data_IF_229621860114
#
_entry.id   IF_229621860114
#
_cell.length_a   1.000
_cell.length_b   1.000
_cell.length_c   1.000
_cell.angle_alpha   90.00
_cell.angle_beta   90.00
_cell.angle_gamma   90.00
#
_symmetry.space_group_name_H-M   'P 1'
#
loop_
_entity.id
_entity.type
_entity.pdbx_description
1 polymer ?
#
# COMPACT_ATOMS: atom_id res chain seq x y z
N UNK A 1 9.35 8.41 -2.84
CA UNK A 1 8.25 9.97 -3.82
C UNK A 1 9.07 10.81 -4.14
N UNK A 2 8.61 11.18 -5.50
CA UNK A 2 9.48 12.14 -5.85
C UNK A 2 9.05 13.59 -5.68
N UNK A 3 9.82 14.42 -4.78
CA UNK A 3 10.02 15.88 -4.29
C UNK A 3 10.49 16.13 -5.43
N UNK A 4 11.28 16.28 -6.41
CA UNK A 4 12.50 16.82 -7.45
C UNK A 4 11.02 17.31 -8.31
N UNK A 5 10.84 18.77 -8.59
CA UNK A 5 9.70 19.43 -9.06
C UNK A 5 9.23 18.92 -10.72
N UNK A 6 11.07 18.94 -11.33
CA UNK A 6 11.09 18.44 -12.47
C UNK A 6 10.14 16.92 -13.31
N UNK A 7 11.02 16.14 -11.96
CA UNK A 7 10.47 14.69 -11.96
C UNK A 7 8.84 14.46 -11.90
N UNK A 8 8.48 15.42 -10.53
CA UNK A 8 7.20 15.86 -9.86
C UNK A 8 6.13 16.07 -11.20
N UNK A 9 6.79 16.85 -12.24
CA UNK A 9 5.77 17.15 -13.34
C UNK A 9 5.64 16.43 -14.46
N UNK A 10 6.49 14.99 -13.62
CA UNK A 10 6.53 13.69 -15.76
C UNK A 10 5.59 12.66 -14.71
N UNK A 11 5.50 12.50 -13.43
CA UNK A 11 4.62 11.35 -12.93
C UNK A 11 3.51 12.02 -12.64
N UNK A 12 2.43 11.74 -13.46
CA UNK A 12 0.97 11.69 -14.17
C UNK A 12 0.21 10.81 -13.70
N UNK A 13 0.84 9.76 -14.30
CA UNK A 13 -0.12 8.75 -14.01
C UNK A 13 0.30 7.16 -14.01
N UNK A 14 0.19 6.71 -12.42
CA UNK A 14 1.02 5.62 -12.54
C UNK A 14 -0.14 4.45 -12.28
N UNK A 15 0.58 3.51 -12.47
CA UNK A 15 -0.34 1.87 -13.36
C UNK A 15 0.60 1.06 -12.56
N UNK A 16 0.11 0.50 -11.86
CA UNK A 16 0.75 -0.56 -11.35
C UNK A 16 0.03 -1.76 -11.34
N UNK A 17 0.89 -3.16 -11.70
CA UNK A 17 0.44 -4.76 -12.07
C UNK A 17 0.42 -4.99 -10.61
N UNK A 18 -1.34 -5.37 -10.37
CA UNK A 18 -1.78 -5.88 -9.14
C UNK A 18 -2.56 -7.55 -9.74
N UNK A 19 -2.14 -7.95 -10.58
CA UNK A 19 -2.74 -9.68 -11.18
C UNK A 19 -2.32 -10.35 -10.37
N UNK A 20 -1.10 -10.02 -9.54
CA UNK A 20 -0.77 -10.96 -8.63
C UNK A 20 -0.30 -10.73 -7.04
N UNK A 21 -1.16 -10.33 -6.07
CA UNK A 21 -0.32 -9.93 -4.92
C UNK A 21 0.21 -10.80 -4.15
N UNK A 22 1.15 -10.14 -3.22
CA UNK A 22 1.87 -10.94 -1.79
C UNK A 22 1.63 -9.94 -0.82
N UNK A 23 1.41 -11.02 0.44
CA UNK A 23 0.49 -10.34 1.34
C UNK A 23 1.55 -11.01 2.57
N UNK A 24 2.74 -11.71 2.33
CA UNK A 24 3.19 -12.37 3.35
C UNK A 24 4.49 -12.67 2.88
N UNK A 25 6.18 -12.75 3.70
CA UNK A 25 7.05 -13.10 2.45
C UNK A 25 7.59 -13.00 1.09
N UNK A 26 7.08 -11.24 0.78
CA UNK A 26 7.61 -10.64 -0.40
C UNK A 26 9.05 -10.33 0.03
N UNK A 27 9.57 -9.60 -1.73
CA UNK A 27 8.98 -8.95 -2.56
C UNK A 27 8.69 -9.35 -3.66
N UNK A 28 9.02 -11.46 -4.02
CA UNK A 28 9.40 -11.87 -4.78
C UNK A 28 7.92 -13.04 -5.16
N UNK A 29 7.41 -12.96 -4.03
CA UNK A 29 6.55 -14.36 -3.69
C UNK A 29 6.88 -15.39 -4.30
N UNK A 30 8.08 -16.16 -3.73
CA UNK A 30 8.52 -17.14 -4.04
C UNK A 30 8.12 -18.55 -3.09
N UNK A 31 6.98 -17.78 -1.88
CA UNK A 31 6.33 -18.99 -1.09
C UNK A 31 4.92 -19.01 -1.60
N UNK A 32 3.82 -19.98 -2.30
CA UNK A 32 3.25 -19.83 -3.20
C UNK A 32 1.96 -19.35 -2.26
N UNK A 33 2.14 -20.12 -1.08
CA UNK A 33 1.02 -19.81 -0.02
C UNK A 33 0.72 -18.41 0.53
N UNK A 34 1.70 -17.45 0.27
CA UNK A 34 1.22 -15.80 0.39
C UNK A 34 0.87 -15.22 -1.00
N UNK A 35 0.50 -15.83 -1.91
CA UNK A 35 0.28 -15.55 -3.04
C UNK A 35 -1.02 -15.38 -3.68
N UNK A 36 -1.35 -14.35 -4.06
CA UNK A 36 -3.28 -14.29 -4.48
C UNK A 36 -3.29 -13.79 -5.37
N UNK A 37 -4.52 -14.39 -6.57
CA UNK A 37 -5.07 -13.64 -7.85
C UNK A 37 -5.57 -12.98 -7.35
N UNK A 38 -5.28 -11.36 -7.26
CA UNK A 38 -6.12 -10.53 -6.87
C UNK A 38 -6.84 -9.47 -8.49
N UNK A 39 -5.86 -9.65 -9.77
CA UNK A 39 -6.69 -9.82 -10.96
C UNK A 39 -6.90 -8.04 -10.99
N UNK A 40 -6.48 -7.03 -10.70
CA UNK A 40 -6.61 -5.78 -11.35
C UNK A 40 -5.34 -4.71 -11.76
N UNK A 41 -5.44 -4.03 -11.81
CA UNK A 41 -4.98 -3.14 -12.22
C UNK A 41 -5.03 -1.68 -11.43
N UNK A 42 -3.77 -1.19 -11.00
CA UNK A 42 -4.39 0.20 -9.79
C UNK A 42 -3.68 1.06 -10.93
N UNK A 43 -4.42 2.24 -11.19
CA UNK A 43 -4.14 3.50 -11.53
C UNK A 43 -4.53 4.61 -11.02
N UNK A 44 -3.55 5.56 -10.70
CA UNK A 44 -3.44 6.54 -9.88
C UNK A 44 -2.54 7.71 -10.60
N UNK A 45 -3.02 8.81 -10.05
CA UNK A 45 -2.85 10.13 -10.36
C UNK A 45 -1.83 10.57 -9.03
N UNK A 46 -1.42 10.16 -8.08
CA UNK A 46 -0.75 10.24 -7.10
C UNK A 46 -0.18 9.17 -6.23
N UNK A 47 0.75 9.32 -6.18
CA UNK A 47 1.81 7.72 -5.98
C UNK A 47 1.43 7.25 -4.37
N UNK A 48 1.21 8.46 -3.83
CA UNK A 48 1.25 7.86 -2.11
C UNK A 48 -0.37 7.41 -1.72
N UNK A 49 -1.45 8.32 -2.81
CA UNK A 49 -3.04 7.71 -2.72
C UNK A 49 -2.87 6.38 -2.95
N UNK A 50 -2.05 5.55 -4.14
CA UNK A 50 -1.64 4.51 -4.83
C UNK A 50 -1.04 3.73 -3.31
N UNK A 51 0.08 3.96 -2.86
CA UNK A 51 0.66 3.20 -1.97
C UNK A 51 -0.17 2.70 -0.64
N UNK A 52 -1.03 3.63 -0.38
CA UNK A 52 -2.29 3.57 0.58
C UNK A 52 -2.98 2.71 0.22
N UNK A 53 -3.81 2.71 -0.93
CA UNK A 53 -4.53 2.04 -1.04
C UNK A 53 -4.38 0.67 -1.15
N UNK A 54 -2.78 0.30 -1.87
CA UNK A 54 -1.96 -1.08 -2.13
C UNK A 54 -1.98 -1.74 -0.33
N UNK A 55 -1.49 -0.81 0.29
CA UNK A 55 -1.51 -1.17 2.06
C UNK A 55 -2.99 -1.93 2.41
N UNK A 56 -3.95 -0.84 1.89
CA UNK A 56 -5.17 -1.50 2.63
C UNK A 56 -6.18 -2.83 2.22
N UNK A 57 -5.36 -3.08 0.59
CA UNK A 57 -5.91 -4.46 -0.13
C UNK A 57 -4.60 -5.19 0.74
N UNK A 58 -3.30 -5.17 0.93
CA UNK A 58 -3.06 -6.14 1.54
C UNK A 58 -3.26 -6.09 3.15
N UNK A 59 -3.26 -5.49 4.12
CA UNK A 59 -3.90 -5.70 5.40
C UNK A 59 -5.63 -6.12 5.12
N UNK A 60 -6.52 -6.04 4.15
CA UNK A 60 -7.61 -7.00 3.95
C UNK A 60 -7.50 -7.99 4.31
N UNK A 61 -6.47 -8.78 3.22
CA UNK A 61 -6.18 -9.85 2.78
C UNK A 61 -5.35 -10.62 3.64
N UNK A 62 -4.52 -10.31 4.68
CA UNK A 62 -3.74 -10.09 5.76
C UNK A 62 -4.94 -10.82 6.86
N UNK A 63 -5.92 -9.91 6.79
CA UNK A 63 -6.96 -10.30 7.85
C UNK A 63 -8.17 -11.45 7.92
N UNK A 64 -8.39 -11.62 6.25
CA UNK A 64 -8.69 -12.88 5.68
C UNK A 64 -7.88 -14.43 6.38
N UNK A 65 -6.53 -14.09 6.03
CA UNK A 65 -5.37 -15.20 6.50
C UNK A 65 -5.29 -15.26 8.15
N UNK A 66 -5.69 -14.67 8.80
CA UNK A 66 -5.20 -14.27 10.33
C UNK A 66 -4.16 -13.59 10.93
N UNK A 67 -3.95 -13.08 9.77
CA UNK A 67 -2.56 -12.88 10.57
C UNK A 67 -2.51 -11.07 10.83
N UNK A 68 -1.78 -10.55 11.64
CA UNK A 68 -1.58 -9.42 12.15
C UNK A 68 -1.33 -8.20 11.31
N UNK A 69 -1.75 -6.61 10.89
CA UNK A 69 -1.64 -5.65 9.84
C UNK A 69 -0.59 -5.67 10.05
N UNK A 70 0.43 -5.42 8.47
CA UNK A 70 2.12 -4.73 8.33
C UNK A 70 2.19 -3.93 9.50
N UNK A 71 1.46 -2.98 9.83
CA UNK A 71 2.09 -2.05 10.79
C UNK A 71 2.42 -2.94 12.41
N UNK A 72 1.78 -3.49 12.38
CA UNK A 72 1.99 -4.49 13.75
C UNK A 72 3.11 -5.53 13.89
N UNK A 73 3.64 -5.76 12.14
CA UNK A 73 4.44 -7.21 12.30
C UNK A 73 5.93 -6.97 12.32
N UNK A 74 6.58 -7.82 12.84
CA UNK A 74 8.28 -7.90 12.55
C UNK A 74 8.63 -8.35 13.83
N UNK A 75 9.80 -8.67 14.17
CA UNK A 75 10.51 -9.76 14.84
C UNK A 75 10.05 -9.12 16.40
N UNK A 76 10.10 -8.02 16.19
CA UNK A 76 10.53 -7.01 17.48
C UNK A 76 8.88 -6.98 17.98
N UNK A 77 7.69 -7.55 17.52
CA UNK A 77 6.20 -7.15 17.43
C UNK A 77 5.56 -8.30 17.01
N UNK A 78 4.68 -8.61 16.23
CA UNK A 78 3.85 -9.73 16.45
C UNK A 78 4.26 -10.51 15.06
N UNK A 79 5.41 -11.71 15.34
CA UNK A 79 5.54 -12.79 14.78
C UNK A 79 4.90 -14.10 14.70
N UNK A 80 3.77 -14.04 14.51
CA UNK A 80 2.51 -15.71 14.28
C UNK A 80 3.20 -16.68 13.78
N UNK A 81 4.34 -16.47 12.51
CA UNK A 81 4.99 -17.17 11.79
C UNK A 81 6.79 -17.68 12.23
N UNK A 82 6.81 -16.80 12.83
CA UNK A 82 8.57 -17.15 13.41
C UNK A 82 9.56 -16.72 12.04
N UNK A 83 9.05 -16.01 11.32
CA UNK A 83 9.69 -15.94 9.55
C UNK A 83 9.54 -14.52 9.55
N UNK A 84 9.64 -13.51 10.50
CA UNK A 84 9.77 -12.32 9.81
C UNK A 84 11.34 -11.96 9.49
N UNK A 85 11.96 -11.25 8.65
CA UNK A 85 12.95 -10.93 8.32
C UNK A 85 13.94 -9.50 8.95
N UNK A 86 12.48 -8.55 8.93
CA UNK A 86 12.88 -7.45 9.83
C UNK A 86 12.72 -6.96 11.19
N UNK A 87 12.44 -6.26 11.84
CA UNK A 87 12.48 -6.18 13.37
C UNK A 87 11.24 -5.21 13.58
N UNK A 88 10.75 -4.72 13.04
CA UNK A 88 9.25 -3.98 12.33
C UNK A 88 9.51 -3.37 10.43
N UNK A 89 8.10 -3.82 10.42
CA UNK A 89 7.59 -3.48 9.21
C UNK A 89 7.48 -1.52 9.82
N UNK A 90 7.51 -1.03 8.12
CA UNK A 90 7.32 0.22 8.48
C UNK A 90 6.47 1.07 7.49
N UNK A 91 5.15 0.70 7.05
CA UNK A 91 3.97 1.31 6.45
C UNK A 91 3.89 2.60 6.81
N UNK A 92 3.89 2.94 8.01
CA UNK A 92 4.07 4.50 8.31
C UNK A 92 4.66 5.79 7.38
N UNK A 93 5.95 5.05 6.55
CA UNK A 93 5.83 5.81 5.71
C UNK A 93 5.43 6.62 4.59
N UNK A 94 4.67 5.75 4.58
CA UNK A 94 3.67 5.95 3.19
C UNK A 94 2.46 7.79 3.83
N UNK A 95 2.31 7.82 5.13
CA UNK A 95 1.49 8.87 5.90
C UNK A 95 2.20 10.02 6.23
N UNK A 96 3.74 9.40 6.18
CA UNK A 96 4.89 10.27 6.35
C UNK A 96 4.87 11.43 5.11
N UNK A 97 4.80 10.67 4.35
CA UNK A 97 4.85 11.11 3.13
C UNK A 97 4.13 11.99 2.40
N UNK A 98 2.41 11.89 2.87
CA UNK A 98 1.36 11.86 2.82
C UNK A 98 1.34 13.54 3.95
N UNK A 99 2.23 13.49 5.03
CA UNK A 99 2.60 14.78 5.51
C UNK A 99 3.22 15.45 5.40
N UNK A 100 4.40 15.10 4.26
CA UNK A 100 5.40 15.73 3.74
C UNK A 100 4.94 16.83 2.72
N UNK A 101 3.69 16.71 2.14
CA UNK A 101 3.12 17.48 0.79
C UNK A 101 3.58 16.48 -0.24
N UNK A 102 4.10 15.64 -0.27
CA UNK A 102 4.62 14.89 -1.53
C UNK A 102 3.31 13.94 -1.83
N UNK A 103 1.93 14.32 -1.57
CA UNK A 103 0.51 13.38 -2.16
C UNK A 103 -0.03 13.32 -1.11
N UNK A 104 -1.23 12.61 -1.16
CA UNK A 104 -2.32 12.32 -0.62
C UNK A 104 -2.61 11.23 0.25
N UNK A 105 -2.75 10.99 1.62
CA UNK A 105 -2.55 9.83 1.90
C UNK A 105 -4.59 9.88 2.96
N UNK A 106 -4.86 10.57 3.14
CA UNK A 106 -6.02 11.08 4.02
C UNK A 106 -7.28 10.53 3.02
N UNK A 107 -8.45 9.23 3.27
CA UNK A 107 -9.27 8.99 2.58
C UNK A 107 -10.57 9.48 2.92
N UNK A 108 -10.46 10.28 4.44
CA UNK A 108 -11.22 11.37 4.61
C UNK A 108 -10.59 12.81 5.33
N UNK A 109 -10.68 13.50 4.57
CA UNK A 109 -10.12 14.63 4.80
C UNK A 109 -10.32 15.55 6.18
N UNK A 110 -9.75 15.28 7.25
CA UNK A 110 -9.90 16.07 8.20
C UNK A 110 -10.22 17.55 8.13
N UNK A 111 -11.14 18.08 9.03
CA UNK A 111 -11.74 19.08 8.73
C UNK A 111 -10.98 20.30 8.39
N UNK A 112 -11.05 20.96 7.27
CA UNK A 112 -10.07 22.32 6.52
C UNK A 112 -9.64 22.06 5.93
N UNK A 113 -9.34 20.61 5.01
CA UNK A 113 -8.38 19.70 3.83
C UNK A 113 -9.64 19.99 3.05
N UNK A 114 -9.36 20.62 1.83
CA UNK A 114 -10.40 20.17 0.54
C UNK A 114 -10.16 18.90 -0.32
N UNK A 115 -9.06 18.33 -0.30
CA UNK A 115 -9.17 16.82 -0.80
C UNK A 115 -8.46 15.96 -0.24
N UNK A 116 -9.39 14.65 -0.75
CA UNK A 116 -8.75 13.20 -0.22
C UNK A 116 -8.68 12.55 -1.23
N UNK A 117 -8.29 11.18 -0.92
CA UNK A 117 -7.97 10.14 -1.98
C UNK A 117 -10.12 9.80 -2.30
N UNK A 118 -10.00 9.65 -3.42
CA UNK A 118 -11.52 9.71 -4.29
C UNK A 118 -10.93 8.45 -5.03
N UNK A 119 -10.94 7.19 -4.17
CA UNK A 119 -11.33 5.50 -4.77
C UNK A 119 -12.40 4.67 -5.45
N UNK A 120 -12.33 4.24 -6.75
CA UNK A 120 -13.59 4.04 -7.30
C UNK A 120 -13.09 2.52 -7.50
N UNK A 121 -13.71 1.78 -7.67
CA UNK A 121 -13.48 0.30 -8.39
C UNK A 121 -14.22 0.25 -9.46
N UNK A 122 -13.72 -0.48 -10.69
CA UNK A 122 -14.69 -0.59 -11.63
C UNK A 122 -14.59 -2.17 -12.10
N UNK A 123 -15.51 -2.86 -12.28
CA UNK A 123 -15.56 -3.76 -12.55
C UNK A 123 -15.30 -4.41 -14.20
N UNK A 124 -14.55 -5.13 -14.80
CA UNK A 124 -14.30 -5.56 -16.23
C UNK A 124 -15.01 -6.66 -16.36
N UNK A 125 -16.27 -6.80 -16.48
CA UNK A 125 -16.76 -7.92 -17.35
C UNK A 125 -16.25 -9.02 -18.43
#
# INVERSE_FOLDING_TARGET
MVSHPILRKKCVLQILDGIKGVFQKGPFGRDPQFVWEYNALLLATDPVALDHVEWRIIDARRKEEKLPPVAGTGKAALDPLGTEGFDIRQPQHIALAGNLGLGRFDFNSPQGRRRSIDHRIIDVG
#
